data_IF_678936355749
#
_entry.id   IF_678936355749
#
_cell.length_a   1.000
_cell.length_b   1.000
_cell.length_c   1.000
_cell.angle_alpha   90.00
_cell.angle_beta   90.00
_cell.angle_gamma   90.00
#
_symmetry.space_group_name_H-M   'P 1'
#
loop_
_entity.id
_entity.type
_entity.pdbx_description
1 polymer ?
#
# COMPACT_ATOMS: atom_id res chain seq x y z
N UNK A 1 -11.05 12.05 17.18
CA UNK A 1 -11.90 11.15 16.54
C UNK A 1 -11.94 10.18 15.92
N UNK A 2 -10.45 9.31 16.10
CA UNK A 2 -10.49 8.24 15.58
C UNK A 2 -10.26 7.23 16.85
N UNK A 3 -10.45 7.46 18.06
CA UNK A 3 -10.66 6.91 19.27
C UNK A 3 -12.02 6.26 19.17
N UNK A 4 -13.05 7.29 18.70
CA UNK A 4 -14.70 7.10 19.09
C UNK A 4 -15.01 6.05 17.73
N UNK A 5 -14.66 6.47 17.09
CA UNK A 5 -14.81 5.60 15.58
C UNK A 5 -14.41 3.81 16.22
N UNK A 6 -13.03 4.50 16.57
CA UNK A 6 -12.69 2.76 16.89
C UNK A 6 -13.36 2.33 18.22
N UNK A 7 -13.70 2.84 19.04
CA UNK A 7 -15.28 1.90 19.98
C UNK A 7 -16.35 1.81 19.54
N UNK A 8 -16.38 2.86 18.75
CA UNK A 8 -17.91 2.72 18.76
C UNK A 8 -18.27 1.32 17.08
N UNK A 9 -17.30 1.60 16.22
CA UNK A 9 -17.43 0.75 15.00
C UNK A 9 -16.33 -0.42 14.69
N UNK A 10 -15.04 0.22 14.76
CA UNK A 10 -13.85 -0.41 14.29
C UNK A 10 -13.14 -1.62 15.29
N UNK A 11 -13.71 -1.56 16.47
CA UNK A 11 -13.44 -2.71 17.40
C UNK A 11 -14.73 -3.53 17.46
N UNK A 12 -16.32 -3.53 16.57
CA UNK A 12 -16.79 -4.19 16.83
C UNK A 12 -16.61 -5.25 15.34
N UNK A 13 -15.81 -4.97 13.91
CA UNK A 13 -15.30 -5.68 13.31
C UNK A 13 -14.46 -6.39 13.50
N UNK A 14 -14.24 -7.90 12.86
CA UNK A 14 -12.89 -8.57 12.46
C UNK A 14 -11.70 -7.80 11.95
N UNK A 15 -11.01 -8.17 12.73
CA UNK A 15 -9.48 -7.07 12.11
C UNK A 15 -9.34 -6.94 10.68
N UNK A 16 -9.30 -7.92 10.09
CA UNK A 16 -9.02 -7.89 9.17
C UNK A 16 -9.90 -7.46 7.97
N UNK A 17 -11.74 -7.48 8.06
CA UNK A 17 -12.67 -7.10 7.65
C UNK A 17 -12.25 -5.82 7.48
N UNK A 18 -11.89 -4.57 8.91
CA UNK A 18 -11.77 -3.83 9.49
C UNK A 18 -10.88 -3.05 8.30
N UNK A 19 -9.47 -3.74 8.07
CA UNK A 19 -8.67 -3.83 7.28
C UNK A 19 -9.08 -3.39 5.67
N UNK A 20 -9.41 -4.25 5.17
CA UNK A 20 -10.36 -4.07 4.08
C UNK A 20 -11.63 -3.16 3.73
N UNK A 21 -12.12 -2.62 4.51
CA UNK A 21 -12.97 -1.77 4.12
C UNK A 21 -12.47 -0.36 4.47
N UNK A 22 -11.41 -0.28 5.39
CA UNK A 22 -10.42 0.73 5.63
C UNK A 22 -10.13 1.07 3.85
N UNK A 23 -9.33 -0.24 3.75
CA UNK A 23 -8.61 -0.49 1.96
C UNK A 23 -9.60 0.17 0.85
N UNK A 24 -10.53 -0.19 1.43
CA UNK A 24 -11.64 0.13 0.09
C UNK A 24 -12.05 1.53 0.09
N UNK A 25 -12.02 1.70 1.02
CA UNK A 25 -12.23 3.46 1.03
C UNK A 25 -11.21 4.41 0.82
N UNK A 26 -10.16 3.82 1.11
CA UNK A 26 -9.04 4.78 0.70
C UNK A 26 -8.37 4.77 -0.89
N UNK A 27 -9.02 3.23 -1.55
CA UNK A 27 -8.67 3.18 -2.94
C UNK A 27 -10.21 3.92 -3.66
N UNK A 28 -11.14 4.28 -3.30
CA UNK A 28 -12.65 4.74 -3.44
C UNK A 28 -12.12 6.25 -3.89
N UNK A 29 -11.78 6.86 -2.69
CA UNK A 29 -11.11 8.15 -2.33
C UNK A 29 -9.93 8.70 -3.31
N UNK A 30 -9.25 7.75 -3.32
CA UNK A 30 -8.26 8.00 -4.46
C UNK A 30 -8.63 7.44 -5.80
N UNK A 31 -9.38 7.04 -6.16
CA UNK A 31 -9.91 7.13 -7.93
C UNK A 31 -11.13 7.98 -8.18
N UNK A 32 -11.53 8.67 -6.82
CA UNK A 32 -12.37 9.85 -7.45
C UNK A 32 -12.05 11.22 -7.99
N UNK A 33 -12.48 11.80 -9.09
CA UNK A 33 -11.63 12.88 -9.61
C UNK A 33 -11.65 13.60 -8.84
N UNK A 34 -10.58 14.32 -8.57
CA UNK A 34 -9.68 15.47 -7.77
C UNK A 34 -9.41 14.79 -6.19
N UNK A 35 -9.75 13.39 -5.92
CA UNK A 35 -9.87 12.74 -4.95
C UNK A 35 -7.75 12.67 -4.79
N UNK A 36 -6.83 12.30 -5.41
CA UNK A 36 -5.79 12.44 -4.89
C UNK A 36 -5.52 13.71 -4.55
N UNK A 37 -5.46 14.83 -5.39
CA UNK A 37 -5.33 16.41 -5.01
C UNK A 37 -5.87 16.87 -3.67
N UNK A 38 -7.12 16.77 -3.51
CA UNK A 38 -6.99 16.79 -1.74
C UNK A 38 -7.09 15.98 -0.77
N UNK A 39 -6.16 14.72 -0.90
CA UNK A 39 -6.07 13.97 -0.35
C UNK A 39 -4.66 14.65 0.23
N UNK A 40 -3.81 14.87 -0.95
CA UNK A 40 -2.71 15.47 -0.63
C UNK A 40 -1.93 16.70 -0.17
N UNK A 41 -3.16 17.40 -0.45
CA UNK A 41 -3.55 18.82 -0.19
C UNK A 41 -3.40 18.71 1.67
N UNK A 42 -4.11 18.10 2.18
CA UNK A 42 -4.75 17.96 3.80
C UNK A 42 -3.55 16.92 4.08
N UNK A 43 -2.89 15.94 4.04
CA UNK A 43 -2.38 15.00 4.85
C UNK A 43 -0.66 14.72 4.17
N UNK A 44 -0.53 15.13 2.92
CA UNK A 44 1.02 15.06 2.62
C UNK A 44 1.67 16.38 3.29
N UNK A 45 2.83 15.92 4.23
CA UNK A 45 3.81 17.05 4.19
C UNK A 45 4.51 17.95 3.63
N UNK A 46 4.73 19.09 3.74
CA UNK A 46 4.93 20.11 2.45
C UNK A 46 6.49 20.89 3.34
N UNK A 47 6.81 20.66 4.68
CA UNK A 47 8.10 21.17 4.80
C UNK A 47 9.01 21.13 4.21
N UNK A 48 10.11 21.17 3.55
CA UNK A 48 11.32 21.26 3.11
C UNK A 48 12.44 20.25 3.39
N UNK A 49 12.37 20.69 4.81
CA UNK A 49 13.11 19.93 5.80
C UNK A 49 12.88 18.45 6.72
N UNK A 50 11.52 17.83 5.86
CA UNK A 50 10.86 16.81 5.58
C UNK A 50 11.60 15.51 4.42
N UNK A 51 12.16 16.64 3.29
CA UNK A 51 13.66 16.08 2.01
C UNK A 51 13.98 14.94 2.72
N UNK A 52 14.23 14.00 1.49
CA UNK A 52 15.26 13.11 2.08
C UNK A 52 16.10 12.28 0.77
N UNK A 53 17.15 12.00 0.86
CA UNK A 53 17.65 11.36 -0.48
C UNK A 53 18.10 9.84 0.32
N UNK A 54 17.57 8.69 -0.52
CA UNK A 54 17.86 7.71 0.11
C UNK A 54 17.11 6.63 -1.20
N UNK A 55 17.93 5.51 -1.60
CA UNK A 55 17.74 4.67 -2.45
C UNK A 55 18.36 4.89 -3.93
N UNK A 56 19.22 6.09 -4.58
CA UNK A 56 19.17 6.95 -5.26
C UNK A 56 18.29 7.49 -5.66
N UNK A 57 17.00 8.48 -4.36
CA UNK A 57 15.77 8.78 -4.74
C UNK A 57 15.44 10.08 -3.74
N UNK A 58 14.62 10.88 -4.81
CA UNK A 58 14.78 12.27 -3.65
C UNK A 58 12.72 11.81 -3.06
N UNK A 59 13.21 11.24 -1.93
CA UNK A 59 11.42 11.39 -1.44
C UNK A 59 11.29 13.12 -0.79
N UNK A 60 9.72 12.80 -0.87
CA UNK A 60 9.35 14.45 -0.06
C UNK A 60 9.05 14.13 1.02
N UNK A 61 9.40 13.08 1.81
CA UNK A 61 9.57 13.15 3.51
C UNK A 61 10.06 11.71 3.72
N UNK A 62 10.11 11.12 5.09
CA UNK A 62 11.41 10.05 5.53
C UNK A 62 9.64 9.44 5.80
N UNK A 63 8.55 9.03 5.96
CA UNK A 63 7.95 8.44 5.96
C UNK A 63 7.33 6.90 4.91
N UNK A 64 7.20 6.26 4.73
CA UNK A 64 7.07 5.19 3.92
C UNK A 64 5.70 4.60 4.43
N UNK A 65 5.42 3.73 3.30
CA UNK A 65 4.57 2.59 3.51
C UNK A 65 4.86 1.15 3.70
N UNK A 66 5.24 0.50 4.72
CA UNK A 66 5.74 -1.14 4.34
C UNK A 66 5.08 -2.33 3.45
N UNK A 67 5.26 -2.79 3.06
CA UNK A 67 4.69 -4.42 2.77
C UNK A 67 3.91 -4.61 3.59
N UNK A 68 2.79 -5.64 3.67
CA UNK A 68 1.53 -5.96 4.03
C UNK A 68 0.70 -5.41 4.18
N UNK A 69 0.11 -4.11 3.88
CA UNK A 69 -1.03 -3.09 3.61
C UNK A 69 -1.78 -3.70 2.43
N UNK A 70 -0.54 -3.36 1.31
CA UNK A 70 -1.60 -3.37 -0.17
C UNK A 70 -0.75 -4.36 -0.61
N UNK A 71 -1.06 -5.85 -0.14
CA UNK A 71 -0.14 -7.09 -0.41
C UNK A 71 -0.47 -7.42 -2.29
N UNK A 72 -1.16 -6.97 -2.78
CA UNK A 72 -1.58 -6.85 -4.32
C UNK A 72 -1.28 -6.28 -5.13
N UNK A 73 -0.70 -4.79 -4.67
CA UNK A 73 -0.35 -3.61 -5.73
C UNK A 73 -1.76 -3.21 -5.96
N UNK A 74 -2.93 -3.34 -5.90
CA UNK A 74 -4.50 -2.87 -5.82
C UNK A 74 -4.53 -1.17 -5.40
N UNK A 75 -3.77 -0.57 -4.80
CA UNK A 75 -3.47 1.10 -3.93
C UNK A 75 -2.66 1.73 -3.60
N UNK A 76 -1.77 1.49 -4.37
CA UNK A 76 -0.37 2.33 -4.35
C UNK A 76 -0.42 3.38 -4.43
N UNK A 77 -1.55 3.77 -5.69
CA UNK A 77 -1.47 5.52 -6.09
C UNK A 77 -2.77 6.19 -5.08
N UNK A 78 -3.19 5.61 -4.35
CA UNK A 78 -4.48 6.00 -3.44
C UNK A 78 -3.52 6.03 -1.86
N UNK A 79 -2.67 5.40 -1.85
CA UNK A 79 -1.90 4.64 -0.76
C UNK A 79 -0.69 5.94 -0.66
N UNK A 80 -0.44 6.26 -1.81
CA UNK A 80 0.56 7.39 -1.95
C UNK A 80 0.05 9.06 -1.71
N UNK A 81 -1.69 9.29 -2.14
CA UNK A 81 -2.10 10.51 -2.48
C UNK A 81 -2.37 10.32 -0.42
N UNK A 82 -2.16 9.59 0.37
CA UNK A 82 -2.12 10.47 1.82
C UNK A 82 -1.13 10.59 2.39
N UNK A 83 -0.16 10.92 1.54
CA UNK A 83 1.50 11.59 1.86
C UNK A 83 2.29 10.53 2.10
N UNK A 84 2.65 9.38 1.94
CA UNK A 84 3.62 8.47 1.85
C UNK A 84 4.38 8.83 0.48
N UNK A 85 5.47 9.23 1.06
CA UNK A 85 6.78 9.57 0.51
C UNK A 85 7.08 8.01 -0.78
N UNK A 86 7.09 7.15 0.08
CA UNK A 86 6.67 5.18 -0.70
C UNK A 86 6.09 4.95 -0.18
N UNK A 87 5.51 3.98 -1.04
CA UNK A 87 4.68 2.61 -1.04
C UNK A 87 5.72 1.27 -1.03
N UNK A 88 5.82 0.13 -0.37
CA UNK A 88 6.39 -0.73 -0.56
C UNK A 88 4.69 -1.68 -0.56
N UNK A 89 4.23 -2.62 -1.77
CA UNK A 89 3.41 -3.33 -1.89
C UNK A 89 4.01 -5.01 -1.67
N UNK A 90 3.34 -5.89 -0.91
CA UNK A 90 3.60 -7.65 -1.15
C UNK A 90 3.08 -7.70 0.46
N UNK A 91 3.77 -8.62 0.67
CA UNK A 91 4.83 -9.57 0.66
C UNK A 91 4.07 -10.59 -1.23
N UNK A 92 4.56 -10.36 -1.98
CA UNK A 92 4.29 -11.18 -3.48
C UNK A 92 5.05 -12.21 -3.58
N UNK A 93 4.55 -13.31 -3.76
CA UNK A 93 5.10 -14.83 -3.99
C UNK A 93 4.50 -15.25 -5.44
N UNK A 94 5.52 -15.85 -6.04
CA UNK A 94 5.66 -16.41 -7.72
C UNK A 94 4.19 -16.72 -7.77
N UNK A 95 3.52 -17.84 -6.72
CA UNK A 95 2.16 -18.43 -7.06
C UNK A 95 1.39 -17.55 -6.13
N UNK A 96 0.11 -17.26 -6.66
CA UNK A 96 -1.01 -17.12 -5.75
C UNK A 96 -1.18 -17.87 -4.33
N UNK A 97 -1.39 -17.16 -3.13
CA UNK A 97 -1.51 -18.40 -1.85
C UNK A 97 -2.42 -17.70 -1.23
N UNK A 98 -3.34 -18.69 -0.52
CA UNK A 98 -4.78 -17.96 0.14
C UNK A 98 -3.96 -17.59 2.00
N UNK A 99 -2.75 -18.16 2.10
CA UNK A 99 -2.05 -17.80 3.38
C UNK A 99 -3.09 -18.67 4.85
N UNK A 100 -2.74 -18.57 5.79
CA UNK A 100 -3.34 -19.22 6.78
C UNK A 100 -4.31 -19.01 6.57
N UNK A 101 -5.17 -20.31 7.34
CA UNK A 101 -6.51 -20.25 8.06
C UNK A 101 -7.26 -19.57 8.76
N UNK A 102 -7.94 -18.54 8.61
CA UNK A 102 -8.83 -17.72 9.48
C UNK A 102 -9.50 -18.36 11.07
N UNK A 103 -9.35 -17.57 12.05
CA UNK A 103 -8.98 -16.07 12.16
C UNK A 103 -7.27 -16.53 12.10
N UNK A 104 -6.80 -14.94 11.59
CA UNK A 104 -5.71 -15.00 11.58
C UNK A 104 -4.81 -13.70 12.08
N UNK A 105 -5.80 -12.88 12.02
CA UNK A 105 -5.38 -11.62 13.44
C UNK A 105 -6.37 -11.05 14.26
N UNK A 106 -5.38 -10.55 15.30
CA UNK A 106 -6.08 -10.54 16.68
C UNK A 106 -5.58 -9.34 17.30
N UNK A 107 -7.08 -8.60 17.73
CA UNK A 107 -6.31 -7.40 18.52
C UNK A 107 -6.28 -7.60 19.37
N UNK A 108 -5.55 -7.34 20.50
CA UNK A 108 -5.17 -6.61 21.84
C UNK A 108 -4.96 -5.33 22.50
N UNK A 109 -6.75 -5.04 22.85
CA UNK A 109 -6.86 -3.49 23.12
C UNK A 109 -6.12 -3.32 24.63
N UNK A 110 -5.91 -4.17 25.72
CA UNK A 110 -5.28 -3.53 26.85
C UNK A 110 -3.59 -3.01 26.16
N UNK A 111 -2.88 -3.63 25.51
CA UNK A 111 -1.98 -3.54 25.12
C UNK A 111 -1.55 -2.81 23.67
N UNK A 112 -2.97 -2.40 23.06
CA UNK A 112 -2.76 -1.50 22.15
C UNK A 112 -2.27 -1.92 20.57
N UNK A 113 -1.97 -3.45 20.87
CA UNK A 113 -0.88 -4.12 19.93
C UNK A 113 -2.03 -5.25 19.13
N UNK A 114 -1.33 -5.64 17.93
CA UNK A 114 -2.65 -6.42 17.25
C UNK A 114 -1.29 -7.88 16.58
N UNK A 115 -1.53 -8.67 16.77
CA UNK A 115 -0.99 -10.34 16.13
C UNK A 115 -1.83 -10.81 15.30
N UNK A 116 -0.80 -10.98 14.18
CA UNK A 116 -1.42 -11.87 12.93
C UNK A 116 -0.44 -12.94 12.63
N UNK A 117 -0.91 -13.77 11.85
CA UNK A 117 -0.34 -15.07 11.22
C UNK A 117 -1.15 -15.13 9.75
N UNK A 118 -0.81 -13.88 8.83
CA UNK A 118 -0.89 -13.79 7.86
C UNK A 118 -0.87 -15.08 6.54
N UNK A 119 0.12 -15.28 6.87
CA UNK A 119 0.87 -16.75 5.93
C UNK A 119 1.05 -15.79 4.39
N UNK A 120 1.20 -14.67 4.26
CA UNK A 120 1.76 -14.33 3.01
C UNK A 120 0.61 -14.63 1.57
N UNK A 121 -0.80 -14.29 2.15
CA UNK A 121 -2.12 -14.25 1.25
C UNK A 121 -1.97 -13.09 -0.03
N UNK A 122 -1.76 -13.59 -1.44
CA UNK A 122 -1.34 -12.91 -2.16
C UNK A 122 -2.14 -13.28 -3.53
N UNK A 123 -2.02 -12.74 -4.53
CA UNK A 123 -3.27 -12.82 -5.61
C UNK A 123 -1.36 -13.61 -6.57
N UNK A 124 -0.46 -13.55 -6.39
CA UNK A 124 0.94 -14.07 -6.66
C UNK A 124 1.27 -12.68 -8.11
N UNK A 125 2.91 -13.30 -8.63
CA UNK A 125 3.68 -12.24 -8.50
C UNK A 125 2.37 -11.82 -10.51
N UNK A 126 2.35 -12.47 -10.95
CA UNK A 126 1.61 -12.46 -12.41
C UNK A 126 0.31 -11.22 -12.44
N UNK A 127 -0.30 -11.33 -11.17
CA UNK A 127 -1.50 -10.60 -10.91
C UNK A 127 -0.99 -8.76 -10.18
N UNK A 128 -0.14 -8.77 -9.62
CA UNK A 128 0.98 -7.53 -8.99
C UNK A 128 1.26 -6.74 -10.05
N UNK A 129 1.83 -7.75 -10.94
CA UNK A 129 2.98 -7.19 -12.07
C UNK A 129 1.90 -6.65 -13.13
N UNK A 130 0.88 -7.32 -13.51
CA UNK A 130 -0.09 -6.63 -14.14
C UNK A 130 -0.96 -5.25 -13.94
N UNK A 131 -0.95 -4.93 -12.78
CA UNK A 131 -1.52 -4.04 -12.19
C UNK A 131 -0.50 -2.79 -11.61
N UNK A 132 0.70 -3.14 -11.73
CA UNK A 132 1.88 -2.45 -11.95
C UNK A 132 1.75 -1.61 -13.17
N UNK A 133 2.24 -2.76 -13.96
CA UNK A 133 1.95 -2.19 -15.26
C UNK A 133 0.64 -1.13 -15.92
N UNK A 134 0.03 -1.47 -15.05
CA UNK A 134 -1.61 -0.60 -15.93
C UNK A 134 -1.37 0.85 -14.79
N UNK A 135 -0.89 0.64 -13.85
CA UNK A 135 -0.45 1.60 -13.31
C UNK A 135 0.51 2.64 -13.91
N UNK A 136 1.92 1.91 -14.68
CA UNK A 136 2.39 2.73 -15.20
C UNK A 136 2.56 3.01 -16.56
N UNK A 137 1.23 2.73 -17.50
CA UNK A 137 0.63 3.10 -18.38
C UNK A 137 -0.41 4.70 -17.98
N UNK A 138 -0.99 4.30 -17.32
CA UNK A 138 -1.88 5.42 -16.65
C UNK A 138 -1.09 6.60 -16.91
N UNK A 139 0.15 6.68 -15.43
CA UNK A 139 1.18 7.44 -15.25
C UNK A 139 2.05 8.24 -16.78
N UNK A 140 2.26 7.65 -17.25
CA UNK A 140 2.63 8.05 -19.07
C UNK A 140 1.26 8.62 -20.12
N UNK A 141 0.59 8.38 -19.81
CA UNK A 141 -1.12 9.12 -20.82
C UNK A 141 -0.82 10.58 -19.92
N UNK A 142 -0.58 10.47 -18.13
CA UNK A 142 -1.16 11.78 -17.47
C UNK A 142 0.00 12.14 -17.58
N UNK A 143 1.64 11.75 -17.79
CA UNK A 143 2.56 12.54 -17.88
C UNK A 143 2.23 13.39 -19.17
N UNK A 144 2.17 13.36 -20.77
CA UNK A 144 2.11 13.55 -22.04
C UNK A 144 1.12 14.83 -21.78
N UNK A 145 0.17 14.66 -21.11
CA UNK A 145 -0.39 15.81 -20.91
C UNK A 145 -0.74 17.28 -20.03
N UNK A 146 0.52 16.86 -19.61
CA UNK A 146 0.59 17.60 -18.71
C UNK A 146 1.70 18.69 -18.87
N UNK A 147 1.40 19.54 -19.82
CA UNK A 147 2.77 20.73 -20.17
C UNK A 147 2.19 22.08 -19.28
N UNK A 148 3.00 22.28 -18.57
CA UNK A 148 3.60 23.20 -17.83
C UNK A 148 4.48 23.45 -16.49
N UNK A 149 4.84 24.35 -16.49
CA UNK A 149 6.29 24.59 -15.33
C UNK A 149 5.23 23.67 -13.89
N UNK A 150 4.97 23.00 -12.87
CA UNK A 150 5.10 23.04 -11.31
C UNK A 150 3.96 21.83 -11.27
N UNK A 151 3.60 20.88 -12.15
CA UNK A 151 2.46 20.01 -12.74
C UNK A 151 3.74 18.74 -12.84
N UNK A 152 4.59 18.75 -13.03
CA UNK A 152 5.20 17.10 -12.82
C UNK A 152 5.34 17.04 -10.94
N UNK A 153 4.41 16.24 -10.72
CA UNK A 153 4.23 15.71 -9.50
C UNK A 153 4.91 14.51 -9.28
N UNK A 154 6.08 14.64 -8.78
CA UNK A 154 6.53 13.28 -8.03
C UNK A 154 5.45 11.94 -7.95
N UNK A 155 5.11 10.99 -8.68
CA UNK A 155 4.54 9.95 -8.15
C UNK A 155 5.10 9.22 -6.97
N UNK A 156 4.94 8.73 -6.26
CA UNK A 156 4.87 8.32 -5.30
C UNK A 156 5.90 7.16 -5.47
N UNK A 157 7.00 6.93 -5.03
CA UNK A 157 8.04 5.23 -5.57
C UNK A 157 6.59 4.20 -4.76
N UNK A 158 7.50 3.04 -5.95
CA UNK A 158 6.68 2.00 -5.10
C UNK A 158 7.85 1.24 -5.43
N UNK A 159 7.83 0.41 -4.10
CA UNK A 159 8.45 -1.04 -4.08
C UNK A 159 8.06 -1.92 -3.63
N UNK A 160 8.80 -3.13 -4.72
CA UNK A 160 7.47 -4.37 -4.36
C UNK A 160 8.79 -5.31 -3.27
N UNK A 161 7.86 -6.11 -2.35
CA UNK A 161 8.36 -6.75 -1.47
C UNK A 161 8.19 -8.31 -1.72
N UNK A 162 8.89 -9.28 -1.87
CA UNK A 162 9.16 -10.78 -2.96
C UNK A 162 9.23 -11.63 -1.71
N UNK A 163 8.71 -12.85 -1.54
CA UNK A 163 9.05 -13.64 -0.64
C UNK A 163 8.47 -14.81 -1.50
N UNK A 164 8.95 -16.10 -0.66
CA UNK A 164 9.20 -17.37 -1.35
C UNK A 164 7.58 -17.67 -1.35
N UNK A 165 7.24 -18.58 -2.42
CA UNK A 165 5.89 -19.42 -2.20
C UNK A 165 6.04 -20.93 -1.20
N UNK A 166 4.86 -20.59 -0.06
CA UNK A 166 4.41 -21.63 1.01
C UNK A 166 5.42 -22.76 0.38
N UNK A 167 4.55 -23.20 -0.95
CA UNK A 167 4.94 -25.01 -1.38
C UNK A 167 6.15 -25.14 -1.69
N UNK A 168 6.70 -24.27 -2.27
CA UNK A 168 8.30 -24.38 -2.64
C UNK A 168 9.49 -24.53 -1.74
N UNK A 169 9.91 -25.68 -1.05
CA UNK A 169 11.12 -25.64 -0.43
C UNK A 169 12.28 -24.98 -0.54
N UNK A 170 12.90 -24.30 0.42
CA UNK A 170 13.77 -23.24 0.67
C UNK A 170 15.43 -22.99 -0.39
N UNK A 171 15.52 -24.40 -0.70
CA UNK A 171 16.59 -24.62 -1.80
C UNK A 171 16.12 -24.35 -2.86
N UNK A 172 14.93 -24.20 -3.12
CA UNK A 172 14.24 -23.99 -4.63
C UNK A 172 13.74 -22.56 -4.64
N UNK A 173 13.91 -22.01 -3.85
CA UNK A 173 13.45 -20.79 -3.53
C UNK A 173 14.26 -19.51 -4.37
N UNK A 174 14.83 -19.45 -5.14
CA UNK A 174 15.75 -18.56 -6.54
C UNK A 174 14.56 -18.68 -7.66
N UNK A 175 14.30 -20.01 -7.97
CA UNK A 175 13.47 -20.47 -9.13
C UNK A 175 12.07 -20.48 -8.55
N UNK A 176 11.66 -19.85 -7.75
CA UNK A 176 10.41 -19.57 -7.79
C UNK A 176 10.30 -18.03 -7.87
#
# INVERSE_FOLDING_TARGET
MYELVYRVLLRRLPAEAAHAAGFWLIRVAGAVPGGPWLLRRWLAPRDPVLRVRALGLDLPGPLGLAAGFDKDARGAASLGALGFAFVEVGTVTARAQPGNPRPRMFRLPADRALVNRMGFNNAGAAAAAERLRKRQARRARWAGRATGPGRGRNPVAVGVNIGKTKAVPADEAIAD
#
